data_IF_250499563049
#
_entry.id   IF_250499563049
#
_cell.length_a   1.000
_cell.length_b   1.000
_cell.length_c   1.000
_cell.angle_alpha   90.00
_cell.angle_beta   90.00
_cell.angle_gamma   90.00
#
_symmetry.space_group_name_H-M   'P 1'
#
loop_
_entity.id
_entity.type
_entity.pdbx_description
1 polymer ?
#
# COMPACT_ATOMS: atom_id res chain seq x y z
N UNK A 1 2.08 -3.82 -19.41
CA UNK A 1 2.54 -5.40 -18.81
C UNK A 1 1.43 -5.47 -18.01
N UNK A 2 0.66 -6.75 -17.61
CA UNK A 2 -0.27 -6.53 -16.60
C UNK A 2 0.45 -7.52 -15.66
N UNK A 3 0.90 -7.79 -14.43
CA UNK A 3 1.36 -8.54 -13.60
C UNK A 3 -0.01 -9.28 -12.72
N UNK A 4 0.47 -10.51 -12.13
CA UNK A 4 -0.46 -11.13 -11.20
C UNK A 4 -0.32 -10.68 -10.15
N UNK A 5 -1.20 -10.18 -8.97
CA UNK A 5 -0.82 -10.47 -7.72
C UNK A 5 -1.24 -11.37 -6.64
N UNK A 6 -0.62 -11.67 -5.85
CA UNK A 6 -0.71 -12.79 -4.85
C UNK A 6 -0.50 -11.92 -3.33
N UNK A 7 -1.63 -12.28 -2.47
CA UNK A 7 -1.88 -11.53 -1.48
C UNK A 7 -0.87 -12.60 -0.31
N UNK A 8 -0.01 -12.57 -0.10
CA UNK A 8 0.37 -13.50 1.23
C UNK A 8 -0.39 -13.77 2.41
N UNK A 9 -0.76 -14.45 3.48
CA UNK A 9 -1.34 -14.44 4.39
C UNK A 9 -1.78 -13.98 5.45
N UNK A 10 -0.22 -13.20 5.53
CA UNK A 10 0.47 -12.52 6.51
C UNK A 10 -0.28 -11.10 6.49
N UNK A 11 -0.65 -10.56 4.73
CA UNK A 11 -0.69 -8.73 4.21
C UNK A 11 -2.21 -8.71 4.51
N UNK A 12 -2.59 -10.57 4.55
CA UNK A 12 -4.52 -10.61 4.79
C UNK A 12 -5.07 -10.74 5.89
N UNK A 13 -4.05 -10.97 6.98
CA UNK A 13 -4.13 -10.77 8.33
C UNK A 13 -4.21 -9.64 8.90
N UNK A 14 -2.98 -8.45 8.32
CA UNK A 14 -2.60 -7.12 9.13
C UNK A 14 -3.45 -6.08 8.45
N UNK A 15 -4.30 -6.83 7.07
CA UNK A 15 -5.43 -6.09 6.66
C UNK A 15 -6.76 -5.95 7.59
N UNK A 16 -7.22 -7.61 8.22
CA UNK A 16 -7.75 -7.68 9.16
C UNK A 16 -8.01 -7.13 10.19
N UNK A 17 -6.76 -6.88 10.92
CA UNK A 17 -6.13 -5.89 12.09
C UNK A 17 -6.69 -4.27 11.28
N UNK A 18 -6.46 -3.23 10.46
CA UNK A 18 -6.17 -2.48 10.47
C UNK A 18 -7.52 -2.22 10.05
N UNK A 19 -8.57 -2.90 9.34
CA UNK A 19 -10.07 -2.58 9.67
C UNK A 19 -10.57 -1.96 10.64
N UNK A 20 -10.13 -2.36 11.80
CA UNK A 20 -10.50 -1.89 12.79
C UNK A 20 -10.45 0.04 12.84
N UNK A 21 -9.17 0.16 12.65
CA UNK A 21 -8.60 1.04 13.12
C UNK A 21 -9.25 2.07 11.59
N UNK A 22 -9.57 1.58 10.09
CA UNK A 22 -9.16 2.14 9.21
C UNK A 22 -10.05 1.38 8.56
N UNK A 23 -11.39 2.00 8.32
CA UNK A 23 -12.42 1.44 7.57
C UNK A 23 -12.54 1.41 5.77
N UNK A 24 -11.76 2.37 5.72
CA UNK A 24 -11.38 2.05 4.27
C UNK A 24 -10.38 1.85 3.74
N UNK A 25 -9.32 0.97 4.40
CA UNK A 25 -7.98 0.53 3.86
C UNK A 25 -8.44 -0.47 2.79
N UNK A 26 -9.45 -0.97 2.41
CA UNK A 26 -9.46 -2.22 1.80
C UNK A 26 -9.77 -1.55 0.21
N UNK A 27 -10.52 -0.52 0.02
CA UNK A 27 -10.40 0.75 -1.31
C UNK A 27 -8.93 1.37 -0.92
N UNK A 28 -8.19 1.90 -0.35
CA UNK A 28 -7.02 2.59 -0.35
C UNK A 28 -6.50 1.45 -0.70
N UNK A 29 -6.52 0.21 -0.70
CA UNK A 29 -5.34 -0.90 -0.96
C UNK A 29 -5.91 -1.44 -2.26
N UNK A 30 -7.00 -1.43 -2.44
CA UNK A 30 -7.68 -1.99 -4.18
C UNK A 30 -6.89 -1.14 -4.93
N UNK A 31 -7.17 0.23 -4.78
CA UNK A 31 -6.53 1.41 -5.77
C UNK A 31 -4.56 1.08 -5.95
N UNK A 32 -3.81 1.05 -4.97
CA UNK A 32 -2.94 0.67 -4.95
C UNK A 32 -2.37 -0.43 -5.77
N UNK A 33 -3.05 -1.82 -5.67
CA UNK A 33 -3.25 -2.81 -5.88
C UNK A 33 -2.93 -3.15 -7.87
N UNK A 34 -4.09 -1.95 -8.63
CA UNK A 34 -4.27 -1.75 -9.34
C UNK A 34 -2.80 -1.02 -10.19
N UNK A 35 -2.34 0.03 -9.06
CA UNK A 35 -0.95 0.64 -9.47
C UNK A 35 0.06 -0.26 -9.48
N UNK A 36 0.16 -1.30 -8.64
CA UNK A 36 1.20 -2.53 -8.99
C UNK A 36 1.31 -3.43 -10.30
N UNK A 37 0.07 -3.81 -10.26
CA UNK A 37 -0.66 -4.62 -11.65
C UNK A 37 0.18 -4.15 -12.76
N UNK A 38 0.34 -2.96 -12.82
CA UNK A 38 1.19 -2.24 -13.72
C UNK A 38 1.91 -1.59 -14.05
N UNK A 39 2.57 -1.46 -12.46
CA UNK A 39 4.12 -1.13 -12.28
C UNK A 39 4.28 -1.54 -10.90
N UNK A 40 4.79 -2.52 -10.84
CA UNK A 40 5.36 -3.36 -9.55
C UNK A 40 6.43 -2.89 -8.82
N UNK A 41 7.27 -2.05 -9.56
CA UNK A 41 8.48 -1.64 -8.94
C UNK A 41 8.45 -0.11 -8.69
N UNK A 42 7.22 0.29 -8.03
CA UNK A 42 6.84 1.94 -7.87
C UNK A 42 7.24 1.50 -6.49
N UNK A 43 7.97 2.60 -5.95
CA UNK A 43 8.10 3.06 -4.42
C UNK A 43 9.28 2.88 -4.19
N UNK A 44 10.31 2.69 -3.15
CA UNK A 44 11.28 2.60 -2.68
C UNK A 44 12.06 1.49 -2.27
N UNK A 45 12.97 1.07 -3.33
CA UNK A 45 13.55 -0.31 -2.86
C UNK A 45 13.74 -0.64 -1.53
N UNK A 46 13.68 -1.86 -0.65
CA UNK A 46 14.52 -1.93 0.34
C UNK A 46 15.84 -2.26 0.71
N UNK A 47 16.67 -1.26 1.07
CA UNK A 47 18.44 -1.70 1.11
C UNK A 47 18.68 -3.20 2.00
N UNK A 48 19.48 -4.26 0.89
CA UNK A 48 19.80 -5.22 1.60
C UNK A 48 19.07 -5.99 1.03
N UNK A 49 18.44 -6.21 0.26
CA UNK A 49 17.54 -7.25 -0.64
C UNK A 49 17.67 -6.90 -1.98
N UNK A 50 18.96 -6.61 -2.35
CA UNK A 50 19.38 -6.80 -4.28
C UNK A 50 18.19 -6.24 -4.78
N UNK A 51 17.44 -5.30 -4.83
CA UNK A 51 16.12 -4.56 -5.25
C UNK A 51 14.93 -5.60 -5.73
N UNK A 52 15.05 -6.72 -4.71
CA UNK A 52 14.33 -7.86 -5.29
C UNK A 52 12.51 -7.34 -4.06
N UNK A 53 13.05 -6.42 -3.21
CA UNK A 53 11.44 -5.77 -2.53
C UNK A 53 11.64 -4.78 -2.46
N UNK A 54 9.77 -4.37 -2.37
CA UNK A 54 9.93 -2.92 -3.04
C UNK A 54 8.97 -2.90 -1.77
N UNK A 55 9.22 -1.25 -1.07
CA UNK A 55 8.37 -0.73 -0.40
C UNK A 55 7.53 0.53 -0.79
N UNK A 56 6.08 0.15 -0.75
CA UNK A 56 4.91 1.72 -0.95
C UNK A 56 4.19 2.10 0.13
N UNK A 57 4.15 3.38 0.52
CA UNK A 57 3.56 4.13 0.94
C UNK A 57 1.61 4.00 0.46
N UNK A 58 0.77 4.11 0.91
CA UNK A 58 -0.34 3.86 0.71
C UNK A 58 -0.74 5.22 1.89
N UNK A 59 -1.28 6.09 0.92
CA UNK A 59 -2.20 7.24 1.70
C UNK A 59 -3.58 6.54 2.25
N UNK A 60 -3.71 6.82 3.80
CA UNK A 60 -5.17 6.42 3.77
C UNK A 60 -6.25 7.40 3.99
N UNK A 61 -7.12 6.97 3.36
CA UNK A 61 -8.19 7.95 3.33
C UNK A 61 -9.06 8.62 4.57
N UNK A 62 -8.96 7.70 5.40
CA UNK A 62 -10.07 8.29 6.72
C UNK A 62 -8.84 9.07 7.72
N UNK A 63 -7.98 9.15 7.58
CA UNK A 63 -6.92 10.52 8.00
C UNK A 63 -7.27 12.00 7.06
N UNK A 64 -8.28 12.16 8.28
CA UNK A 64 -8.55 14.15 7.12
C UNK A 64 -7.23 14.49 7.99
N UNK A 65 -6.32 14.88 6.62
CA UNK A 65 -5.33 15.54 6.52
C UNK A 65 -5.96 16.97 7.23
N UNK A 66 -5.37 17.06 8.79
CA UNK A 66 -5.45 18.54 9.62
C UNK A 66 -4.06 18.97 8.52
N UNK A 67 -5.19 20.49 8.43
CA UNK A 67 -4.69 21.36 7.53
C UNK A 67 -3.07 21.28 7.60
N UNK A 68 -2.42 21.20 6.23
CA UNK A 68 -0.86 21.27 6.17
C UNK A 68 -0.69 22.84 6.07
N UNK A 69 -0.97 23.67 6.89
CA UNK A 69 -0.25 24.82 6.94
C UNK A 69 1.26 24.98 7.02
N UNK A 70 2.21 24.64 5.70
CA UNK A 70 3.29 26.03 5.72
C UNK A 70 3.25 26.29 4.26
N UNK A 71 3.62 27.34 3.94
CA UNK A 71 4.30 28.08 3.23
C UNK A 71 4.89 27.79 2.32
#
# INVERSE_FOLDING_TARGET
>A
MNYEVYLAETFQKCVKILKNKYRRIKEDLVGMIHILKKNPRIGDPVPGWNKEIWKIRAASSDIKKGQTWWL
#
